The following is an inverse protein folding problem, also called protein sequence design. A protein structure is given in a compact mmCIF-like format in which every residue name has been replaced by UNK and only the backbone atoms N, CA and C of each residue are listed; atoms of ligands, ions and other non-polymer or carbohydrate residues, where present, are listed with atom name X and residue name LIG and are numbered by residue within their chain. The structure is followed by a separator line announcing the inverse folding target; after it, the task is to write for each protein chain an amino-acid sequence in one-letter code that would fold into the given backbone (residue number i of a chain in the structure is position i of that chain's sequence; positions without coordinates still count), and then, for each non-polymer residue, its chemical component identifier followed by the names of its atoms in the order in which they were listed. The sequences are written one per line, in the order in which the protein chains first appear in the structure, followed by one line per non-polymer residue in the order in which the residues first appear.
data_IF_011040698775
#
_entry.id   IF_011040698775
#
_cell.length_a   1.000
_cell.length_b   1.000
_cell.length_c   1.000
_cell.angle_alpha   90.00
_cell.angle_beta   90.00
_cell.angle_gamma   90.00
#
_symmetry.space_group_name_H-M   'P 1'
#
loop_
_entity.id
_entity.type
_entity.pdbx_description
1 polymer ?
#
# COMPACT_ATOMS: atom_id res chain seq x y z
N UNK A 1 38.70 -13.24 -2.74
CA UNK A 1 37.26 -14.50 -2.56
C UNK A 1 36.45 -13.01 -3.65
N UNK A 2 36.42 -13.08 -4.61
CA UNK A 2 36.15 -11.85 -5.36
C UNK A 2 34.25 -11.69 -5.31
N UNK A 3 33.76 -11.12 -4.95
CA UNK A 3 32.17 -10.39 -5.03
C UNK A 3 32.23 -10.38 -6.33
N UNK A 4 30.59 -10.37 -6.81
CA UNK A 4 30.29 -10.19 -8.39
C UNK A 4 30.40 -8.38 -8.35
N UNK A 5 31.48 -8.36 -9.67
CA UNK A 5 31.43 -7.22 -10.04
C UNK A 5 30.01 -6.18 -10.17
N UNK A 6 29.21 -5.97 -9.40
CA UNK A 6 28.17 -5.22 -9.64
C UNK A 6 28.39 -3.71 -9.58
N UNK A 7 28.29 -3.25 -10.34
CA UNK A 7 28.37 -1.74 -10.44
C UNK A 7 27.19 -1.36 -9.72
N UNK A 8 28.23 -0.24 -8.11
CA UNK A 8 26.93 0.11 -7.44
C UNK A 8 27.37 1.81 -7.50
N UNK A 9 25.48 2.28 -7.36
CA UNK A 9 25.76 3.79 -7.53
C UNK A 9 26.00 4.15 -6.39
N UNK A 10 26.72 5.30 -6.09
CA UNK A 10 27.51 6.04 -5.02
C UNK A 10 26.19 7.60 -5.23
N UNK A 11 25.36 7.88 -4.14
CA UNK A 11 24.89 8.98 -4.05
C UNK A 11 25.82 9.54 -2.85
N UNK A 12 25.91 10.56 -2.86
CA UNK A 12 26.52 11.64 -2.15
C UNK A 12 25.89 12.93 -1.47
N UNK A 13 25.63 13.50 -0.30
CA UNK A 13 25.02 14.63 0.16
C UNK A 13 26.18 15.21 0.39
N UNK A 14 25.34 17.04 0.33
CA UNK A 14 26.72 17.62 0.82
C UNK A 14 25.03 18.08 1.74
N UNK A 15 26.12 18.14 3.62
CA UNK A 15 24.91 18.58 4.84
C UNK A 15 24.19 17.69 5.41
N UNK A 16 23.02 17.81 5.92
CA UNK A 16 22.42 17.18 6.76
C UNK A 16 20.98 16.62 5.74
N UNK A 17 21.07 15.59 5.48
CA UNK A 17 20.44 14.75 3.72
C UNK A 17 18.53 13.79 5.47
N UNK A 18 18.86 14.08 6.16
CA UNK A 18 18.28 12.96 7.00
C UNK A 18 16.55 13.45 6.44
N UNK A 19 16.14 14.86 6.31
CA UNK A 19 14.77 15.10 6.07
C UNK A 19 14.19 14.22 4.55
N UNK A 20 15.20 13.63 3.65
CA UNK A 20 15.16 13.64 2.79
C UNK A 20 14.15 12.17 2.03
N UNK A 21 13.24 12.30 3.41
CA UNK A 21 12.01 11.18 3.22
C UNK A 21 12.64 9.48 2.81
N UNK A 22 13.65 9.07 2.90
CA UNK A 22 14.09 8.02 2.84
C UNK A 22 13.74 7.02 4.61
N UNK A 23 12.61 6.16 3.78
CA UNK A 23 12.30 5.59 4.88
C UNK A 23 13.46 4.20 5.75
N UNK A 24 13.82 4.59 6.96
CA UNK A 24 14.92 3.59 7.34
C UNK A 24 13.99 2.32 8.03
N UNK A 25 14.58 1.26 7.71
CA UNK A 25 14.06 -0.08 7.78
C UNK A 25 15.04 -0.97 9.31
N UNK A 26 16.17 0.05 9.34
CA UNK A 26 17.14 -0.42 10.82
C UNK A 26 18.18 0.47 10.86
N UNK A 27 18.47 1.12 12.19
CA UNK A 27 19.93 1.82 12.45
C UNK A 27 19.57 3.34 12.32
N UNK A 28 20.26 4.15 11.98
CA UNK A 28 20.04 5.35 11.13
C UNK A 28 20.48 5.82 10.56
N UNK A 29 20.46 7.52 10.23
CA UNK A 29 20.85 8.17 8.77
C UNK A 29 22.39 8.17 9.21
N UNK A 30 23.22 8.29 8.38
CA UNK A 30 24.67 8.89 8.49
C UNK A 30 24.85 10.18 8.49
N UNK A 31 25.40 10.13 9.98
CA UNK A 31 25.82 12.26 10.24
C UNK A 31 27.48 12.39 10.35
N UNK A 32 28.26 11.41 9.80
CA UNK A 32 29.81 11.63 10.33
C UNK A 32 30.24 11.44 8.38
N UNK A 33 31.53 11.80 8.37
CA UNK A 33 32.25 11.30 6.62
C UNK A 33 33.16 10.06 7.46
N UNK A 34 32.88 8.91 6.27
CA UNK A 34 33.15 7.81 6.20
C UNK A 34 31.96 6.71 6.85
N UNK A 35 30.83 6.91 7.36
CA UNK A 35 29.59 6.46 7.44
C UNK A 35 28.84 6.39 5.74
N UNK A 36 27.87 5.62 5.88
CA UNK A 36 27.32 4.85 4.85
C UNK A 36 26.01 4.01 5.07
N UNK A 37 24.51 4.45 4.40
CA UNK A 37 23.52 3.96 4.41
C UNK A 37 23.33 3.22 3.57
N UNK A 38 22.43 2.09 3.41
CA UNK A 38 21.84 1.09 2.04
C UNK A 38 20.81 0.54 2.14
N UNK A 39 20.38 -0.24 1.01
CA UNK A 39 19.07 -0.36 1.12
C UNK A 39 19.50 -1.84 1.05
N UNK A 40 18.40 -2.58 1.52
CA UNK A 40 18.46 -3.93 2.09
C UNK A 40 19.09 -4.81 0.69
N UNK A 41 18.26 -4.59 -0.43
CA UNK A 41 19.05 -5.17 -1.86
C UNK A 41 20.57 -5.83 -1.43
N UNK A 42 21.45 -4.09 -1.15
CA UNK A 42 22.54 -4.20 -1.09
C UNK A 42 23.59 -4.99 0.05
N UNK A 43 22.63 -5.20 0.79
CA UNK A 43 22.97 -5.95 2.17
C UNK A 43 23.16 -7.30 1.90
N UNK A 44 21.88 -7.53 1.38
CA UNK A 44 21.67 -8.83 0.86
C UNK A 44 22.91 -9.74 -0.47
N UNK A 45 22.84 -8.73 -1.08
CA UNK A 45 23.91 -8.94 -2.17
C UNK A 45 25.48 -9.48 -2.11
N UNK A 46 25.64 -8.33 -0.82
CA UNK A 46 27.20 -8.31 -0.55
C UNK A 46 27.10 -9.26 0.64
N UNK A 47 26.35 -9.45 1.42
CA UNK A 47 26.29 -10.58 2.87
C UNK A 47 26.84 -9.44 3.63
N UNK A 48 26.44 -8.25 3.76
CA UNK A 48 27.05 -7.66 4.83
C UNK A 48 25.56 -6.95 5.94
N UNK A 49 26.41 -6.39 7.19
CA UNK A 49 25.22 -5.92 7.88
C UNK A 49 25.73 -4.74 8.71
N UNK A 50 24.61 -4.04 9.28
CA UNK A 50 24.73 -2.62 9.69
C UNK A 50 25.63 -2.69 10.69
N UNK A 51 26.95 -1.80 10.70
CA UNK A 51 27.89 -2.43 11.30
C UNK A 51 29.58 -2.69 10.74
N UNK A 52 29.43 -3.25 9.63
CA UNK A 52 30.04 -3.90 8.50
C UNK A 52 30.97 -2.64 8.04
N UNK A 53 32.29 -3.19 7.48
CA UNK A 53 32.55 -1.66 6.58
C UNK A 53 33.37 -2.17 5.45
N UNK A 54 32.73 -1.72 4.58
CA UNK A 54 32.31 -2.10 2.70
C UNK A 54 33.86 -0.84 2.51
N UNK A 55 34.68 -1.67 1.29
CA UNK A 55 35.27 -0.77 0.51
C UNK A 55 34.58 -0.62 -0.61
N UNK A 56 34.44 1.15 -1.48
CA UNK A 56 33.90 1.95 -2.42
C UNK A 56 35.24 1.81 -3.43
N UNK A 57 35.11 0.97 -4.33
CA UNK A 57 36.02 0.33 -5.35
C UNK A 57 35.43 1.00 -6.70
N UNK A 58 36.56 1.46 -7.48
CA UNK A 58 36.03 1.92 -8.95
C UNK A 58 36.54 3.70 -8.78
N UNK A 59 36.69 4.44 -7.55
CA UNK A 59 37.23 5.34 -7.34
C UNK A 59 39.00 5.68 -7.79
N UNK A 60 39.67 6.97 -7.28
CA UNK A 60 41.08 7.31 -7.69
C UNK A 60 41.64 6.03 -6.61
N UNK A 61 40.99 6.28 -5.49
CA UNK A 61 41.23 5.31 -3.95
C UNK A 61 39.97 4.79 -3.67
N UNK A 62 40.86 3.70 -2.88
CA UNK A 62 39.79 2.71 -2.27
C UNK A 62 39.21 3.30 -1.17
N UNK A 63 37.72 3.60 -0.97
CA UNK A 63 37.54 4.46 0.09
C UNK A 63 36.24 3.29 1.17
N UNK A 64 37.26 3.36 2.20
CA UNK A 64 36.32 2.67 3.37
C UNK A 64 34.96 3.10 4.33
N UNK A 65 34.06 2.86 3.91
CA UNK A 65 32.67 3.28 4.44
C UNK A 65 32.21 2.08 5.49
N UNK A 66 31.48 2.70 6.93
CA UNK A 66 30.91 1.85 8.02
C UNK A 66 29.40 2.15 7.30
N UNK A 67 28.96 0.92 7.38
CA UNK A 67 27.30 0.84 7.73
C UNK A 67 26.70 1.14 8.91
N UNK A 68 25.83 2.12 8.19
CA UNK A 68 25.22 2.94 9.61
C UNK A 68 24.06 2.34 9.75
N UNK A 69 23.22 2.66 8.53
CA UNK A 69 21.66 2.24 8.34
C UNK A 69 20.94 1.28 7.63
N UNK A 70 20.05 1.14 7.10
CA UNK A 70 19.10 0.12 6.30
C UNK A 70 18.12 1.48 5.89
N UNK A 71 17.75 1.08 4.81
CA UNK A 71 16.75 2.19 3.95
C UNK A 71 16.21 1.24 3.14
N UNK A 72 14.73 1.40 3.16
CA UNK A 72 14.05 0.97 1.78
C UNK A 72 13.67 1.92 0.82
N UNK A 73 14.92 1.73 -0.47
CA UNK A 73 15.03 2.20 -1.66
C UNK A 73 14.94 1.65 -2.72
N UNK A 74 13.90 0.88 -3.15
CA UNK A 74 13.76 0.20 -4.41
C UNK A 74 14.29 0.44 -5.64
N UNK A 75 14.97 1.80 -5.68
CA UNK A 75 15.17 2.35 -7.42
C UNK A 75 16.72 1.46 -7.37
N UNK A 76 17.06 1.79 -8.69
CA UNK A 76 18.73 0.87 -9.02
C UNK A 76 18.39 -0.85 -8.46
N UNK A 77 17.60 -1.22 -8.93
CA UNK A 77 17.46 -2.96 -8.03
C UNK A 77 17.88 -2.61 -6.50
N UNK A 78 17.80 -1.62 -5.65
CA UNK A 78 18.63 -1.30 -4.50
C UNK A 78 20.00 -1.44 -4.28
N UNK A 79 20.60 -1.42 -5.55
CA UNK A 79 22.12 -1.34 -5.50
C UNK A 79 22.70 0.09 -5.30
N UNK A 80 22.40 0.80 -4.68
CA UNK A 80 22.98 1.99 -4.11
C UNK A 80 23.51 2.37 -2.83
N UNK A 81 24.11 3.35 -2.78
CA UNK A 81 25.53 3.51 -1.23
C UNK A 81 24.99 5.59 -1.05
N UNK A 82 24.38 5.40 -0.04
CA UNK A 82 24.18 6.96 0.57
C UNK A 82 25.02 6.74 1.88
N UNK A 83 25.85 8.02 1.32
CA UNK A 83 27.18 8.68 2.04
C UNK A 83 27.43 10.18 1.73
N UNK A 84 28.46 10.58 2.78
CA UNK A 84 28.70 12.32 2.88
C UNK A 84 29.50 12.65 1.38
N UNK A 85 29.25 13.52 0.58
CA UNK A 85 30.56 13.95 -0.34
C UNK A 85 31.58 14.41 0.41
N UNK A 86 32.06 14.62 1.85
CA UNK A 86 33.40 14.66 2.48
C UNK A 86 33.97 13.46 2.52
N UNK A 87 32.96 12.20 2.76
CA UNK A 87 33.72 10.58 2.79
C UNK A 87 34.45 10.47 1.09
N UNK A 88 33.97 11.25 0.07
CA UNK A 88 34.87 10.96 -1.40
C UNK A 88 35.50 11.89 -2.09
N UNK A 89 35.29 13.05 -1.13
CA UNK A 89 36.38 14.18 -1.36
C UNK A 89 38.06 13.71 -1.77
N UNK A 90 38.48 12.88 -0.89
CA UNK A 90 39.84 12.51 -1.20
C UNK A 90 39.75 11.69 -2.63
N UNK A 91 38.94 11.11 -2.66
CA UNK A 91 39.08 9.71 -3.69
C UNK A 91 38.29 10.25 -5.45
N UNK A 92 37.82 11.22 -5.03
CA UNK A 92 36.95 12.38 -6.40
C UNK A 92 36.94 13.76 -6.21
N UNK A 93 38.10 14.56 -6.29
CA UNK A 93 38.38 15.59 -6.04
C UNK A 93 36.74 16.82 -6.87
N UNK A 94 36.63 15.70 -8.12
CA UNK A 94 35.92 16.41 -9.36
C UNK A 94 34.23 16.11 -9.28
N UNK A 95 34.35 15.88 -7.95
CA UNK A 95 32.26 16.06 -7.76
C UNK A 95 31.79 16.89 -8.54
N UNK A 96 31.07 17.03 -9.45
CA UNK A 96 29.97 17.67 -9.81
C UNK A 96 28.53 17.55 -9.42
N UNK A 97 27.78 18.63 -8.76
CA UNK A 97 26.69 18.67 -8.06
C UNK A 97 25.45 18.27 -9.27
N UNK A 98 25.14 17.12 -9.55
CA UNK A 98 24.10 16.77 -10.35
C UNK A 98 22.68 17.04 -9.56
N UNK A 99 22.34 17.24 -8.52
CA UNK A 99 20.79 16.92 -7.97
C UNK A 99 21.13 17.86 -6.58
N UNK A 100 19.89 18.72 -6.88
CA UNK A 100 19.48 19.92 -5.45
C UNK A 100 18.12 19.56 -4.88
N UNK A 101 18.68 18.98 -3.04
CA UNK A 101 17.51 18.81 -2.64
C UNK A 101 16.37 20.04 -2.14
N UNK A 102 15.24 19.80 -2.23
CA UNK A 102 14.61 20.86 -1.13
C UNK A 102 13.74 20.32 -0.22
N UNK A 103 13.59 20.97 0.74
CA UNK A 103 12.60 20.41 2.14
C UNK A 103 11.88 21.07 1.71
N UNK A 104 10.20 20.52 1.68
CA UNK A 104 9.00 21.42 1.81
C UNK A 104 8.23 21.92 3.18
N UNK A 105 7.94 22.54 3.74
CA UNK A 105 7.03 23.04 4.76
C UNK A 105 6.12 22.48 5.15
N UNK A 106 5.96 21.66 6.09
CA UNK A 106 4.75 20.60 6.66
C UNK A 106 3.38 21.70 6.27
N UNK A 107 2.43 20.90 5.25
CA UNK A 107 1.06 21.21 4.83
C UNK A 107 1.50 22.17 3.39
N UNK A 108 2.35 22.07 2.98
CA UNK A 108 2.62 22.12 1.66
C UNK A 108 1.88 21.76 0.55
N UNK A 109 1.31 21.96 -0.57
CA UNK A 109 0.88 21.05 -1.83
C UNK A 109 2.48 21.22 -2.43
N UNK A 110 3.09 19.66 -2.20
CA UNK A 110 3.95 19.09 -3.24
C UNK A 110 4.16 19.59 -4.52
N UNK A 111 2.84 19.26 -4.96
CA UNK A 111 2.25 18.75 -6.59
C UNK A 111 2.59 20.13 -7.43
N UNK A 112 1.22 20.92 -6.46
CA UNK A 112 1.21 23.06 -7.06
C UNK A 112 3.10 23.62 -6.45
N UNK A 113 3.67 23.07 -5.68
CA UNK A 113 5.05 23.34 -5.48
C UNK A 113 6.03 23.40 -6.59
N UNK A 114 5.89 22.07 -7.01
CA UNK A 114 6.79 21.76 -7.74
C UNK A 114 6.27 22.02 -9.32
N UNK A 115 4.73 22.31 -9.86
CA UNK A 115 4.34 22.67 -11.00
C UNK A 115 5.02 24.68 -11.19
N UNK A 116 4.60 25.20 -9.91
CA UNK A 116 5.00 26.15 -9.89
C UNK A 116 6.26 26.41 -10.09
N UNK A 117 7.76 25.97 -9.47
CA UNK A 117 9.18 26.15 -9.44
C UNK A 117 9.35 25.68 -11.19
N UNK A 118 8.66 24.45 -11.36
CA UNK A 118 9.23 23.96 -12.90
C UNK A 118 8.67 25.28 -14.01
N UNK A 119 8.10 26.27 -13.83
CA UNK A 119 7.73 27.28 -14.50
C UNK A 119 8.81 28.28 -14.91
N UNK A 120 9.56 28.48 -13.25
CA UNK A 120 10.16 29.21 -13.17
C UNK A 120 11.81 29.15 -13.56
N UNK A 121 11.79 27.66 -13.27
CA UNK A 121 13.37 26.87 -13.81
C UNK A 121 13.16 26.41 -14.94
N UNK A 122 12.17 26.65 -15.87
CA UNK A 122 11.66 26.34 -17.14
C UNK A 122 12.77 27.16 -18.76
N UNK A 123 13.34 28.34 -18.11
CA UNK A 123 14.62 29.33 -18.90
C UNK A 123 16.20 28.29 -18.66
N UNK A 124 16.02 27.67 -17.91
CA UNK A 124 17.31 27.33 -17.28
C UNK A 124 17.81 25.79 -17.75
N UNK A 125 16.33 25.38 -18.15
CA UNK A 125 16.63 23.97 -18.59
C UNK A 125 16.42 22.80 -16.92
N UNK A 126 16.50 23.18 -16.09
CA UNK A 126 16.01 22.47 -15.11
C UNK A 126 14.77 22.19 -14.56
N UNK A 127 14.68 20.83 -13.86
CA UNK A 127 13.14 20.34 -13.93
C UNK A 127 13.29 19.73 -12.30
N UNK A 128 12.33 20.26 -11.74
CA UNK A 128 11.86 20.25 -10.33
C UNK A 128 11.33 18.85 -10.22
N UNK A 129 11.46 17.67 -9.54
CA UNK A 129 10.02 16.68 -9.62
C UNK A 129 10.15 16.58 -8.00
N UNK A 130 8.93 16.16 -7.51
CA UNK A 130 8.57 15.56 -5.98
C UNK A 130 9.79 14.67 -5.32
N UNK A 131 9.85 14.74 -4.28
CA UNK A 131 10.91 13.85 -3.69
C UNK A 131 10.11 13.01 -3.22
N UNK A 132 10.99 11.56 -2.88
CA UNK A 132 10.26 10.15 -1.76
C UNK A 132 9.97 9.04 -2.80
N UNK A 133 9.19 8.28 -2.34
CA UNK A 133 9.09 6.66 -3.05
C UNK A 133 7.99 6.98 -3.67
N UNK A 134 7.16 8.01 -3.37
CA UNK A 134 6.21 8.40 -4.87
C UNK A 134 6.64 8.80 -5.96
N UNK A 135 7.95 9.51 -5.80
CA UNK A 135 8.45 10.00 -7.46
C UNK A 135 8.78 9.05 -8.57
N UNK A 136 8.31 7.67 -7.95
CA UNK A 136 8.80 6.78 -8.89
C UNK A 136 6.81 6.80 -9.34
N UNK A 137 6.42 7.42 -9.24
CA UNK A 137 4.58 8.18 -9.74
C UNK A 137 4.27 6.72 -10.30
N UNK A 138 4.27 6.55 -11.70
CA UNK A 138 4.14 5.85 -12.90
C UNK A 138 4.19 4.34 -12.16
N UNK A 139 5.02 3.91 -11.77
CA UNK A 139 4.58 1.83 -11.04
C UNK A 139 4.43 2.45 -9.86
N UNK A 140 3.96 3.35 -9.18
CA UNK A 140 3.09 3.51 -8.12
C UNK A 140 1.76 3.65 -8.27
N UNK A 141 1.51 4.59 -9.38
CA UNK A 141 0.19 4.65 -10.02
C UNK A 141 -0.34 3.63 -10.61
N UNK A 142 0.58 2.75 -11.12
CA UNK A 142 -0.07 2.04 -11.70
C UNK A 142 -0.08 0.73 -11.30
N UNK A 143 0.11 0.20 -10.11
CA UNK A 143 0.49 -0.75 -9.16
C UNK A 143 -1.28 -0.55 -8.19
N UNK A 144 -1.31 0.72 -8.35
CA UNK A 144 -2.57 1.41 -7.33
C UNK A 144 -3.42 1.12 -8.08
N UNK A 145 -3.84 1.13 -9.56
CA UNK A 145 -4.21 1.18 -10.69
C UNK A 145 -5.00 -0.42 -10.62
N UNK A 146 -3.92 -1.26 -10.96
CA UNK A 146 -4.34 -2.23 -10.89
C UNK A 146 -4.65 -3.10 -9.22
N UNK A 147 -4.01 -2.51 -8.27
CA UNK A 147 -4.65 -3.04 -7.17
C UNK A 147 -6.45 -3.11 -6.63
N UNK A 148 -6.74 -1.77 -7.27
CA UNK A 148 -8.20 -1.28 -7.50
C UNK A 148 -8.86 -1.79 -8.58
N UNK A 149 -8.37 -2.09 -9.49
CA UNK A 149 -9.55 -2.99 -10.31
C UNK A 149 -9.32 -3.98 -9.94
N UNK A 150 -8.65 -5.30 -9.09
CA UNK A 150 -8.67 -6.65 -8.72
C UNK A 150 -10.06 -6.09 -7.50
N UNK A 151 -9.66 -5.03 -6.46
CA UNK A 151 -10.57 -5.25 -5.36
C UNK A 151 -11.97 -5.07 -5.87
N UNK A 152 -12.19 -4.06 -6.85
CA UNK A 152 -13.02 -3.83 -7.64
C UNK A 152 -13.97 -5.16 -8.14
N UNK A 153 -12.89 -6.23 -8.85
CA UNK A 153 -13.45 -7.05 -9.29
C UNK A 153 -13.67 -8.37 -7.93
N UNK A 154 -13.21 -8.48 -6.54
CA UNK A 154 -13.10 -8.86 -5.77
C UNK A 154 -14.56 -8.70 -4.76
N UNK A 155 -14.77 -7.33 -4.85
CA UNK A 155 -16.22 -6.91 -4.44
C UNK A 155 -17.30 -6.86 -5.53
N UNK A 156 -17.28 -7.08 -6.70
CA UNK A 156 -18.27 -7.52 -7.48
C UNK A 156 -18.67 -9.35 -7.20
N UNK A 157 -17.58 -10.12 -7.40
CA UNK A 157 -17.77 -11.35 -7.08
C UNK A 157 -18.56 -11.58 -5.63
N UNK A 158 -17.75 -11.29 -4.73
CA UNK A 158 -18.89 -11.01 -3.75
C UNK A 158 -20.02 -10.79 -3.44
N UNK A 159 -20.15 -9.04 -3.96
CA UNK A 159 -21.35 -9.10 -4.42
C UNK A 159 -22.87 -9.71 -4.50
N UNK A 160 -22.30 -10.48 -6.18
CA UNK A 160 -23.01 -11.46 -6.88
C UNK A 160 -22.89 -12.55 -5.73
N UNK A 161 -22.57 -13.61 -4.86
CA UNK A 161 -22.50 -14.78 -4.29
C UNK A 161 -23.56 -14.21 -3.38
N UNK A 162 -23.62 -12.59 -2.49
CA UNK A 162 -24.35 -12.45 -1.45
C UNK A 162 -25.68 -12.08 -1.77
N UNK A 163 -26.02 -11.62 -3.66
CA UNK A 163 -27.45 -11.61 -3.82
C UNK A 163 -27.32 -13.10 -4.63
N UNK A 164 -26.94 -13.68 -5.10
CA UNK A 164 -27.05 -15.49 -5.07
C UNK A 164 -27.74 -16.00 -3.84
N UNK A 165 -27.22 -15.61 -2.66
CA UNK A 165 -27.43 -16.50 -1.60
C UNK A 165 -28.74 -15.95 -0.64
N UNK A 166 -28.51 -14.77 -0.82
CA UNK A 166 -29.84 -13.80 -0.76
C UNK A 166 -31.64 -14.45 -1.38
N UNK A 167 -31.29 -14.23 -2.41
CA UNK A 167 -32.20 -14.73 -3.87
C UNK A 167 -32.44 -16.36 -3.30
N UNK A 168 -31.85 -17.15 -2.95
CA UNK A 168 -31.95 -18.59 -2.83
C UNK A 168 -32.76 -18.58 -1.31
N UNK A 169 -32.48 -18.02 -0.07
CA UNK A 169 -32.69 -17.83 1.09
C UNK A 169 -33.78 -17.63 0.78
N UNK A 170 -34.63 -16.14 0.24
CA UNK A 170 -35.36 -16.16 0.01
C UNK A 170 -36.56 -16.70 -0.99
N UNK A 171 -36.22 -17.02 -1.95
CA UNK A 171 -37.20 -18.55 -2.46
C UNK A 171 -37.34 -19.52 -1.25
N UNK A 172 -36.71 -20.26 -0.78
CA UNK A 172 -36.81 -21.23 0.31
C UNK A 172 -37.70 -20.97 1.49
N UNK A 173 -37.74 -19.43 1.52
CA UNK A 173 -38.48 -19.19 2.60
C UNK A 173 -39.99 -18.47 2.03
N UNK A 174 -40.45 -18.26 0.77
CA UNK A 174 -41.98 -18.03 0.17
C UNK A 174 -43.42 -18.30 0.71
N UNK A 175 -42.88 -19.90 0.95
CA UNK A 175 -44.27 -20.44 1.53
C UNK A 175 -44.32 -19.31 2.89
N UNK A 176 -43.34 -19.53 4.05
CA UNK A 176 -43.18 -18.64 5.24
C UNK A 176 -44.17 -16.77 5.08
N UNK A 177 -43.32 -16.96 4.19
CA UNK A 177 -43.60 -14.91 4.02
C UNK A 177 -45.02 -15.20 3.26
N UNK A 178 -45.30 -15.68 2.69
CA UNK A 178 -47.29 -15.83 2.34
C UNK A 178 -47.86 -16.33 3.35
N UNK A 179 -47.64 -17.15 4.14
CA UNK A 179 -48.55 -17.22 5.29
C UNK A 179 -48.34 -16.29 6.29
N UNK A 180 -47.17 -14.90 6.21
CA UNK A 180 -47.18 -14.12 7.24
C UNK A 180 -47.95 -12.64 6.14
N UNK A 181 -47.69 -12.98 5.02
CA UNK A 181 -48.92 -11.71 4.16
C UNK A 181 -50.40 -11.99 4.52
N UNK A 182 -50.68 -13.08 4.79
CA UNK A 182 -52.05 -13.30 5.15
C UNK A 182 -52.34 -13.43 6.41
N UNK A 183 -51.48 -13.38 7.39
CA UNK A 183 -51.65 -12.50 8.80
C UNK A 183 -52.19 -11.01 8.74
N UNK A 184 -51.27 -10.28 8.06
CA UNK A 184 -51.58 -8.94 8.11
C UNK A 184 -49.99 -7.89 8.11
N UNK A 185 -49.22 -9.16 6.94
CA UNK A 185 -47.44 -8.62 7.45
C UNK A 185 -47.48 -7.65 6.09
N UNK A 186 -46.76 -6.35 6.48
CA UNK A 186 -46.74 -5.43 5.55
C UNK A 186 -45.78 -5.48 4.50
N UNK A 187 -45.76 -4.99 3.43
CA UNK A 187 -44.69 -5.08 2.55
C UNK A 187 -43.13 -4.41 3.07
N UNK A 188 -43.35 -3.54 4.10
CA UNK A 188 -42.32 -2.83 4.40
C UNK A 188 -41.49 -3.96 5.69
N UNK A 189 -42.35 -4.85 6.55
CA UNK A 189 -42.01 -5.78 7.28
C UNK A 189 -40.99 -6.75 6.33
N UNK A 190 -41.70 -6.87 5.39
CA UNK A 190 -41.06 -8.67 4.77
C UNK A 190 -39.26 -7.82 4.05
N UNK A 191 -39.64 -6.38 3.65
CA UNK A 191 -38.19 -6.19 3.67
C UNK A 191 -37.12 -6.07 4.93
N UNK A 192 -37.78 -5.49 6.23
CA UNK A 192 -37.00 -5.38 7.36
C UNK A 192 -36.77 -6.56 7.83
N UNK A 193 -37.26 -7.71 7.49
CA UNK A 193 -37.09 -9.14 7.86
C UNK A 193 -35.75 -9.62 6.88
N UNK A 194 -36.11 -9.24 6.00
CA UNK A 194 -34.86 -10.17 4.90
C UNK A 194 -33.30 -9.14 4.95
N UNK A 195 -33.54 -7.76 5.11
CA UNK A 195 -32.60 -6.69 5.62
C UNK A 195 -31.97 -7.05 7.09
N UNK A 196 -32.12 -7.15 7.67
CA UNK A 196 -32.04 -8.07 9.28
C UNK A 196 -30.72 -9.20 9.19
N UNK A 197 -31.61 -10.51 8.29
CA UNK A 197 -30.99 -11.37 8.24
C UNK A 197 -29.59 -11.50 7.42
N UNK A 198 -29.77 -10.83 6.43
CA UNK A 198 -28.23 -9.76 5.92
C UNK A 198 -27.39 -9.08 6.75
N UNK A 199 -27.99 -8.15 7.68
CA UNK A 199 -26.85 -7.43 8.36
C UNK A 199 -26.38 -8.55 9.46
N UNK A 200 -26.97 -9.19 10.17
CA UNK A 200 -26.30 -9.96 11.09
C UNK A 200 -25.72 -10.54 10.48
N UNK A 201 -26.25 -11.57 9.35
CA UNK A 201 -24.99 -12.69 8.58
C UNK A 201 -23.51 -11.19 8.38
N UNK A 202 -23.67 -10.63 7.88
CA UNK A 202 -22.93 -9.18 7.26
C UNK A 202 -21.33 -8.88 8.27
N UNK A 203 -22.67 -8.80 9.32
CA UNK A 203 -21.84 -8.45 10.60
C UNK A 203 -21.01 -9.27 11.30
N UNK A 204 -21.21 -10.73 11.18
CA UNK A 204 -20.46 -11.89 11.59
C UNK A 204 -19.44 -12.27 11.10
N UNK A 205 -19.69 -11.95 9.11
CA UNK A 205 -19.06 -11.71 8.31
C UNK A 205 -17.51 -11.02 8.68
N UNK A 206 -17.86 -9.88 9.02
CA UNK A 206 -17.26 -8.87 9.06
C UNK A 206 -16.62 -8.94 9.98
N UNK A 207 -16.97 -8.98 11.48
CA UNK A 207 -15.93 -9.47 12.83
C UNK A 207 -15.20 -10.76 12.33
N UNK A 208 -15.45 -11.79 12.02
CA UNK A 208 -14.78 -12.86 11.67
C UNK A 208 -13.19 -12.38 10.41
N UNK A 209 -13.99 -11.79 8.84
CA UNK A 209 -13.14 -11.76 7.97
C UNK A 209 -11.93 -10.63 7.94
N UNK A 210 -12.59 -9.15 8.47
CA UNK A 210 -11.41 -8.65 9.12
C UNK A 210 -10.57 -8.71 9.93
N UNK A 211 -10.30 -9.42 10.93
CA UNK A 211 -9.51 -9.84 11.53
C UNK A 211 -8.53 -10.93 10.92
N UNK A 212 -9.17 -11.55 10.44
CA UNK A 212 -8.42 -12.79 9.30
C UNK A 212 -7.54 -11.95 8.44
N UNK A 213 -7.95 -11.33 7.52
CA UNK A 213 -7.31 -11.15 6.37
C UNK A 213 -6.40 -9.38 6.93
N UNK A 214 -6.47 -8.74 8.22
CA UNK A 214 -5.52 -8.18 8.47
C UNK A 214 -4.27 -9.37 8.84
N UNK A 215 -4.87 -9.92 9.18
CA UNK A 215 -3.66 -11.35 9.97
C UNK A 215 -2.65 -11.83 9.09
N UNK A 216 -3.47 -12.14 7.75
CA UNK A 216 -3.22 -12.55 6.50
C UNK A 216 -2.26 -11.37 5.52
N UNK A 217 -2.46 -10.47 5.67
CA UNK A 217 -2.01 -9.10 5.52
C UNK A 217 -0.36 -9.12 6.16
N UNK A 218 -0.49 -8.83 7.76
CA UNK A 218 0.73 -8.99 8.20
C UNK A 218 1.66 -10.21 7.98
N UNK A 219 1.11 -11.81 7.25
CA UNK A 219 2.06 -13.05 7.12
C UNK A 219 2.19 -12.70 5.52
N UNK A 220 1.38 -12.29 4.68
CA UNK A 220 1.92 -12.34 3.12
C UNK A 220 2.55 -11.39 2.73
N UNK A 221 2.45 -10.23 3.10
CA UNK A 221 3.04 -9.26 2.46
C UNK A 221 4.57 -8.65 3.11
N UNK A 222 5.20 -9.34 4.64
CA UNK A 222 6.34 -9.38 4.56
C UNK A 222 7.14 -10.57 3.30
N UNK A 223 6.39 -11.86 3.62
CA UNK A 223 6.88 -13.10 3.02
C UNK A 223 7.28 -12.52 1.26
N UNK A 224 6.38 -11.89 0.87
CA UNK A 224 6.73 -11.10 -0.44
C UNK A 224 7.99 -10.20 -0.35
N UNK A 225 7.73 -9.28 -0.06
CA UNK A 225 8.99 -8.48 0.40
C UNK A 225 10.19 -8.96 0.44
N UNK A 226 10.36 -9.77 1.40
CA UNK A 226 11.34 -10.54 1.34
C UNK A 226 11.89 -11.52 0.19
N UNK A 227 10.84 -12.19 -0.49
CA UNK A 227 10.97 -12.77 -1.87
C UNK A 227 11.73 -11.86 -3.17
N UNK A 228 11.39 -10.78 -2.87
CA UNK A 228 12.20 -9.94 -3.77
C UNK A 228 13.43 -8.84 -2.98
N UNK A 229 13.91 -9.47 -2.34
CA UNK A 229 14.70 -8.83 -1.20
C UNK A 229 14.56 -7.37 -0.70
N UNK A 230 13.28 -7.14 -0.43
CA UNK A 230 13.21 -5.92 0.27
C UNK A 230 12.64 -6.15 1.43
N UNK A 231 13.08 -5.72 2.53
CA UNK A 231 12.89 -5.48 3.88
C UNK A 231 11.49 -4.55 4.20
N UNK A 232 9.64 -4.93 4.69
CA UNK A 232 9.38 -3.66 4.34
C UNK A 232 9.33 -3.58 5.74
N UNK A 233 9.57 -2.06 6.71
CA UNK A 233 9.33 -1.56 7.92
C UNK A 233 8.29 -1.79 8.48
N UNK A 234 8.35 -1.94 9.44
CA UNK A 234 6.71 -1.70 10.46
C UNK A 234 5.93 -0.26 10.30
N UNK A 235 6.45 0.62 10.14
CA UNK A 235 5.67 2.26 9.37
C UNK A 235 4.89 1.54 8.42
N UNK A 236 5.38 0.62 7.46
CA UNK A 236 4.70 0.57 5.65
C UNK A 236 3.57 -0.58 5.94
N UNK A 237 3.81 -1.04 6.80
CA UNK A 237 3.11 -2.77 7.26
C UNK A 237 1.32 -2.29 8.42
N UNK A 238 1.98 -1.26 8.81
CA UNK A 238 1.32 -0.65 10.20
C UNK A 238 0.02 0.22 9.56
N UNK A 239 -0.21 -0.24 8.48
CA UNK A 239 -1.24 0.64 7.44
C UNK A 239 -2.80 0.78 8.23
N UNK A 240 -2.77 0.00 8.63
CA UNK A 240 -4.25 -0.65 9.20
C UNK A 240 -4.31 -0.25 10.99
N UNK A 241 -4.67 1.49 11.02
CA UNK A 241 -4.88 1.92 12.11
C UNK A 241 -6.59 1.73 12.70
N UNK A 242 -6.62 1.37 13.94
CA UNK A 242 -8.04 1.10 14.31
C UNK A 242 -8.89 1.66 13.60
N UNK A 243 -9.03 2.69 13.41
CA UNK A 243 -9.77 3.36 12.98
C UNK A 243 -10.05 3.51 11.61
N UNK A 244 -8.95 3.14 10.26
CA UNK A 244 -9.60 2.52 9.06
C UNK A 244 -9.84 0.94 9.08
N UNK A 245 -9.91 0.20 9.91
CA UNK A 245 -11.01 -1.00 10.09
C UNK A 245 -12.44 -0.82 10.44
N UNK A 246 -12.55 0.27 10.77
CA UNK A 246 -14.08 0.44 10.77
C UNK A 246 -14.78 0.93 9.31
N UNK A 247 -14.06 1.83 8.32
CA UNK A 247 -14.94 2.38 6.84
C UNK A 247 -14.51 1.01 6.21
N UNK A 248 -13.79 -0.05 6.48
CA UNK A 248 -14.05 -1.57 5.96
C UNK A 248 -14.87 -2.51 6.41
N UNK A 249 -15.07 -2.58 7.61
CA UNK A 249 -16.45 -3.10 8.50
C UNK A 249 -17.50 -2.70 7.62
N UNK A 250 -17.73 -1.16 7.20
CA UNK A 250 -18.69 -0.59 7.07
C UNK A 250 -19.23 -0.74 5.89
N UNK A 251 -17.84 -0.58 4.76
CA UNK A 251 -18.03 -0.93 3.18
C UNK A 251 -18.84 -2.38 2.91
N UNK A 252 -18.01 -3.06 3.26
CA UNK A 252 -18.42 -3.97 3.44
C UNK A 252 -19.82 -4.34 3.76
N UNK A 253 -20.18 -4.13 5.11
CA UNK A 253 -22.16 -4.29 5.51
C UNK A 253 -22.86 -3.35 4.49
N UNK A 254 -22.31 -2.16 3.81
CA UNK A 254 -22.63 -1.48 3.00
C UNK A 254 -22.95 -2.22 1.60
N UNK A 255 -22.03 -3.04 1.02
CA UNK A 255 -22.50 -3.48 -0.12
C UNK A 255 -23.08 -4.63 0.07
N UNK A 256 -23.20 -5.11 0.84
CA UNK A 256 -23.95 -6.11 1.44
C UNK A 256 -25.29 -6.00 1.43
N UNK A 257 -26.00 -4.89 2.40
CA UNK A 257 -26.97 -4.18 2.48
C UNK A 257 -27.41 -3.48 0.80
N UNK A 258 -26.82 -2.98 0.10
CA UNK A 258 -27.00 -2.53 -1.24
C UNK A 258 -27.14 -4.15 -2.24
N UNK A 259 -26.40 -5.12 -2.26
CA UNK A 259 -27.05 -6.24 -2.79
C UNK A 259 -28.14 -6.94 -2.65
N UNK A 260 -28.49 -6.85 -1.07
CA UNK A 260 -29.41 -7.28 -0.50
C UNK A 260 -31.00 -6.57 -0.61
N UNK A 261 -31.21 -5.05 -1.45
CA UNK A 261 -32.31 -4.22 -1.27
C UNK A 261 -32.99 -4.92 -2.61
N UNK A 262 -32.23 -5.50 -3.53
CA UNK A 262 -33.01 -6.02 -4.64
C UNK A 262 -33.83 -6.95 -4.60
N UNK A 263 -33.49 -8.34 -4.02
CA UNK A 263 -34.08 -9.58 -4.09
C UNK A 263 -35.53 -9.16 -2.99
N UNK A 264 -34.82 -8.11 -1.53
CA UNK A 264 -35.83 -7.79 -0.61
C UNK A 264 -37.12 -7.15 -1.03
N UNK A 265 -36.72 -6.41 -2.08
CA UNK A 265 -37.87 -5.56 -2.89
C UNK A 265 -39.22 -6.20 -3.87
N UNK A 266 -38.06 -7.37 -4.34
CA UNK A 266 -38.77 -8.30 -4.76
C UNK A 266 -39.54 -9.30 -4.59
N UNK A 267 -39.25 -9.76 -2.76
CA UNK A 267 -40.21 -10.22 -1.65
C UNK A 267 -41.10 -9.57 -1.39
N UNK A 268 -40.83 -8.30 -1.32
CA UNK A 268 -42.13 -7.86 -0.89
C UNK A 268 -43.33 -7.34 -1.95
N UNK A 269 -42.76 -7.51 -3.27
CA UNK A 269 -43.65 -7.69 -4.20
C UNK A 269 -44.46 -8.40 -4.99
N UNK A 270 -43.49 -9.81 -4.14
CA UNK A 270 -44.26 -10.97 -5.31
C UNK A 270 -45.81 -11.12 -4.53
N UNK A 271 -46.68 -11.58 -5.42
CA UNK A 271 -48.21 -11.13 -5.23
C UNK A 271 -48.63 -12.58 -4.63
N UNK A 272 -49.28 -13.00 -3.37
CA UNK A 272 -49.70 -14.21 -3.01
C UNK A 272 -50.46 -15.04 -3.99
N UNK A 273 -51.45 -14.31 -5.05
CA UNK A 273 -52.15 -15.15 -6.20
C UNK A 273 -51.43 -16.18 -6.90
N UNK A 274 -49.85 -15.72 -7.39
CA UNK A 274 -48.94 -16.92 -7.96
C UNK A 274 -48.62 -18.12 -7.41
N UNK A 275 -48.32 -17.72 -6.10
CA UNK A 275 -47.36 -19.17 -4.81
C UNK A 275 -48.18 -20.62 -5.06
N UNK A 276 -49.40 -19.97 -4.98
CA UNK A 276 -50.11 -21.30 -4.95
C UNK A 276 -51.09 -22.04 -6.43
N UNK A 277 -51.02 -21.30 -7.12
CA UNK A 277 -51.48 -21.75 -8.63
C UNK A 277 -50.60 -22.52 -9.84
N UNK A 278 -49.49 -22.97 -8.68
CA UNK A 278 -47.48 -23.34 -9.74
C UNK A 278 -48.22 -24.82 -9.36
N UNK A 279 -48.77 -25.48 -8.88
CA UNK A 279 -49.51 -26.98 -8.70
C UNK A 279 -50.80 -26.76 -9.85
#
# INVERSE_FOLDING_TARGET
MSGPTATIDVVAFTGDASWGGYTMVSGRWFDEPGEAVVPTPFLAATGTRIGDTVTLNGLAEPVPVRIVGEVLDPRNDGMQVFTDASTLAAARPDLTETSHHIAVSSGTDVSGYVAALNRDLAPLGVTAQAGGLDAGGDMVVTLNALSAVLTLMLVAVAALGVLGGVLLDTRERVREIGVHKALGMTPRQTVAMVLTSVVVTGLVAGALGVPLGVALHGRVLPAMGESVGLRLPDSVLAVYSGAELLPLALGGLLIATLGALLPAGWAARARTATALRTE
#
